data_IF_450577191178
#
_entry.id   IF_450577191178
#
_cell.length_a   1.000
_cell.length_b   1.000
_cell.length_c   1.000
_cell.angle_alpha   90.00
_cell.angle_beta   90.00
_cell.angle_gamma   90.00
#
_symmetry.space_group_name_H-M   'P 1'
#
loop_
_entity.id
_entity.type
_entity.pdbx_description
1 polymer ?
#
# COMPACT_ATOMS: atom_id res chain seq x y z
N UNK A 1 11.15 -8.02 10.58
CA UNK A 1 9.98 -7.11 10.11
C UNK A 1 9.62 -7.10 9.03
N UNK A 2 8.41 -8.28 7.87
CA UNK A 2 8.28 -8.03 6.50
C UNK A 2 6.98 -7.54 6.46
N UNK A 3 7.27 -6.74 5.23
CA UNK A 3 6.14 -6.17 4.47
C UNK A 3 5.68 -7.00 3.45
N UNK A 4 4.39 -8.03 3.94
CA UNK A 4 3.82 -8.79 2.66
C UNK A 4 3.08 -7.90 2.13
N UNK A 5 3.72 -7.78 0.22
CA UNK A 5 2.82 -6.75 -0.99
C UNK A 5 1.76 -7.42 -1.62
N UNK A 6 0.20 -7.02 -1.09
CA UNK A 6 -0.67 -7.24 -1.60
C UNK A 6 -1.02 -6.90 -3.25
N UNK A 7 -0.51 -7.38 -3.92
CA UNK A 7 -0.21 -6.64 -5.69
C UNK A 7 -1.19 -6.62 -6.64
N UNK A 8 -1.67 -6.45 -7.20
CA UNK A 8 -3.02 -6.94 -8.24
C UNK A 8 -2.04 -6.24 -9.72
N UNK A 9 -2.36 -7.24 -10.47
CA UNK A 9 -1.66 -7.21 -11.88
C UNK A 9 -2.77 -5.71 -12.75
N UNK A 10 -2.07 -5.32 -13.14
CA UNK A 10 -2.59 -4.50 -14.32
C UNK A 10 -3.97 -4.95 -15.53
N UNK A 11 -4.82 -4.66 -15.64
CA UNK A 11 -5.64 -5.01 -16.73
C UNK A 11 -4.99 -5.54 -18.08
N UNK A 12 -5.24 -6.35 -18.11
CA UNK A 12 -4.49 -7.11 -19.22
C UNK A 12 -5.93 -6.81 -20.55
N UNK A 13 -5.04 -6.46 -21.75
CA UNK A 13 -6.24 -6.16 -22.70
C UNK A 13 -6.09 -7.14 -23.43
N UNK A 14 -6.22 -8.29 -23.08
CA UNK A 14 -6.40 -10.07 -23.79
C UNK A 14 -8.24 -10.21 -23.15
N UNK A 15 -8.83 -9.27 -24.32
CA UNK A 15 -10.29 -9.58 -24.62
C UNK A 15 -11.21 -10.87 -23.09
N UNK A 16 -10.68 -11.91 -22.97
CA UNK A 16 -10.81 -13.60 -22.43
C UNK A 16 -10.80 -12.83 -20.70
N UNK A 17 -10.05 -11.19 -20.05
CA UNK A 17 -10.01 -10.89 -19.01
C UNK A 17 -10.59 -10.02 -18.53
N UNK A 18 -11.09 -9.28 -19.54
CA UNK A 18 -12.30 -8.36 -18.85
C UNK A 18 -12.81 -8.46 -17.85
N UNK A 19 -13.67 -9.55 -17.66
CA UNK A 19 -14.43 -9.15 -16.17
C UNK A 19 -13.76 -9.78 -14.93
N UNK A 20 -12.44 -9.99 -15.29
CA UNK A 20 -11.66 -10.22 -13.73
C UNK A 20 -10.59 -8.68 -14.19
N UNK A 21 -11.31 -7.59 -14.94
CA UNK A 21 -10.04 -6.37 -14.89
C UNK A 21 -10.97 -5.12 -14.68
N UNK A 22 -12.24 -5.41 -13.95
CA UNK A 22 -12.63 -4.56 -12.65
C UNK A 22 -12.30 -4.29 -11.63
N UNK A 23 -12.96 -2.59 -11.53
CA UNK A 23 -12.73 -1.90 -10.17
C UNK A 23 -12.98 -2.77 -9.29
N UNK A 24 -14.57 -3.51 -9.09
CA UNK A 24 -14.94 -4.70 -8.05
C UNK A 24 -13.58 -6.22 -8.54
N UNK A 25 -13.00 -6.72 -9.01
CA UNK A 25 -12.29 -7.56 -9.28
C UNK A 25 -10.90 -6.95 -8.34
N UNK A 26 -10.42 -6.05 -8.89
CA UNK A 26 -9.19 -5.49 -8.32
C UNK A 26 -9.16 -5.39 -6.88
N UNK A 27 -10.86 -5.11 -6.47
CA UNK A 27 -11.01 -5.05 -4.77
C UNK A 27 -10.73 -6.36 -4.26
N UNK A 28 -11.79 -7.39 -5.24
CA UNK A 28 -12.26 -8.68 -4.65
C UNK A 28 -10.48 -8.96 -4.36
N UNK A 29 -9.76 -9.51 -5.35
CA UNK A 29 -8.29 -9.36 -5.56
C UNK A 29 -7.36 -9.33 -4.71
N UNK A 30 -7.74 -8.19 -4.14
CA UNK A 30 -7.17 -7.45 -3.03
C UNK A 30 -7.34 -8.22 -1.63
N UNK A 31 -8.54 -8.17 -1.37
CA UNK A 31 -9.17 -8.86 -0.28
C UNK A 31 -8.65 -9.85 -0.51
N UNK A 32 -8.46 -11.09 -1.17
CA UNK A 32 -8.19 -12.27 -1.52
C UNK A 32 -6.83 -12.26 -1.18
N UNK A 33 -5.71 -11.69 -1.60
CA UNK A 33 -4.30 -11.83 -1.02
C UNK A 33 -4.32 -11.44 0.47
N UNK A 34 -4.80 -10.30 0.58
CA UNK A 34 -5.05 -10.32 2.19
C UNK A 34 -5.11 -11.09 3.22
N UNK A 35 -6.33 -12.13 2.57
CA UNK A 35 -7.02 -13.49 3.45
C UNK A 35 -5.54 -14.44 3.30
N UNK A 36 -5.06 -14.83 2.02
CA UNK A 36 -4.13 -15.30 2.00
C UNK A 36 -2.61 -15.24 2.64
N UNK A 37 -2.50 -13.53 3.24
CA UNK A 37 -1.46 -13.60 3.80
C UNK A 37 -1.84 -13.95 5.07
N UNK A 38 -3.04 -13.54 6.14
CA UNK A 38 -3.26 -13.86 7.00
C UNK A 38 -3.00 -14.95 7.49
N UNK A 39 -3.78 -16.01 6.20
CA UNK A 39 -4.02 -17.72 6.34
C UNK A 39 -2.47 -18.23 6.52
N UNK A 40 -1.50 -17.69 6.23
CA UNK A 40 0.10 -17.77 5.77
C UNK A 40 0.19 -17.45 7.27
N UNK A 41 0.06 -16.79 7.72
CA UNK A 41 0.64 -16.04 9.05
C UNK A 41 -0.02 -17.48 10.64
N UNK A 42 -1.23 -17.44 10.33
CA UNK A 42 -2.28 -18.18 10.89
C UNK A 42 -1.88 -19.44 11.25
N UNK A 43 -1.39 -20.27 9.76
CA UNK A 43 -0.93 -21.79 9.35
C UNK A 43 0.31 -21.92 9.90
N UNK A 44 1.57 -21.11 9.99
CA UNK A 44 2.68 -20.97 10.85
C UNK A 44 3.20 -20.59 11.83
N UNK A 45 2.45 -20.20 12.61
CA UNK A 45 2.18 -19.36 14.15
C UNK A 45 3.69 -19.52 14.72
N UNK A 46 4.27 -20.52 14.52
CA UNK A 46 5.98 -20.66 14.94
C UNK A 46 6.88 -19.92 14.28
N UNK A 47 6.38 -19.38 13.15
CA UNK A 47 7.19 -18.63 12.21
C UNK A 47 7.00 -17.00 12.21
N UNK A 48 5.79 -16.91 12.06
CA UNK A 48 4.86 -15.52 11.88
C UNK A 48 3.92 -15.15 12.92
N UNK A 49 4.19 -13.88 13.19
CA UNK A 49 3.14 -13.27 13.90
C UNK A 49 2.51 -12.18 13.13
N UNK A 50 1.47 -11.66 12.98
CA UNK A 50 0.25 -10.92 12.02
C UNK A 50 0.44 -9.57 12.94
N UNK A 51 1.19 -8.04 12.98
CA UNK A 51 1.22 -7.11 13.54
C UNK A 51 0.50 -6.17 12.46
N UNK A 52 -0.61 -5.14 13.13
CA UNK A 52 -1.44 -4.45 12.23
C UNK A 52 -1.68 -3.06 13.31
N UNK A 53 -1.98 -2.11 12.27
CA UNK A 53 -2.74 -1.02 12.83
C UNK A 53 -4.07 -1.51 13.16
N UNK A 54 -4.28 -0.97 14.38
CA UNK A 54 -5.59 -1.52 14.64
C UNK A 54 -6.94 0.17 14.08
N UNK A 55 -6.87 -0.04 12.96
CA UNK A 55 -8.10 1.05 12.35
C UNK A 55 -9.24 1.14 13.23
N UNK A 56 -9.56 1.95 13.84
CA UNK A 56 -11.31 2.25 14.23
C UNK A 56 -11.81 2.39 13.34
N UNK A 57 -13.07 0.87 13.42
CA UNK A 57 -13.68 1.11 12.36
C UNK A 57 -14.80 2.16 12.31
N UNK A 58 -14.88 2.42 10.69
CA UNK A 58 -15.67 3.23 10.40
C UNK A 58 -16.96 2.84 10.70
N UNK A 59 -18.32 3.78 11.28
CA UNK A 59 -19.49 2.92 11.09
C UNK A 59 -20.16 2.97 9.72
N UNK A 60 -20.22 1.59 9.74
CA UNK A 60 -20.99 1.29 8.31
C UNK A 60 -19.73 0.27 7.59
N UNK A 61 -18.59 0.34 8.08
CA UNK A 61 -17.60 -1.49 8.02
C UNK A 61 -16.94 -1.82 9.08
N UNK A 62 -18.01 -2.21 9.74
CA UNK A 62 -17.43 -2.89 11.46
C UNK A 62 -16.54 -4.54 10.16
N UNK A 63 -15.22 -4.27 10.78
CA UNK A 63 -14.64 -6.00 10.78
C UNK A 63 -13.51 -5.61 9.46
N UNK A 64 -13.14 -4.96 9.09
CA UNK A 64 -12.07 -4.85 7.44
C UNK A 64 -10.70 -4.61 8.24
N UNK A 65 -9.49 -5.20 8.17
CA UNK A 65 -8.36 -4.72 8.67
C UNK A 65 -8.13 -4.02 7.36
N UNK A 66 -7.37 -2.91 7.10
CA UNK A 66 -6.80 -2.62 5.89
C UNK A 66 -5.38 -2.18 6.65
N UNK A 67 -4.46 -2.53 5.39
CA UNK A 67 -3.11 -3.20 5.71
C UNK A 67 -1.93 -1.56 6.38
N UNK A 68 -0.98 -2.00 6.52
CA UNK A 68 -0.09 -0.79 7.25
C UNK A 68 -0.13 0.44 6.11
N UNK A 69 0.44 0.18 4.82
CA UNK A 69 0.56 1.72 3.63
C UNK A 69 -0.36 0.93 2.55
N UNK A 70 -0.32 1.70 1.79
CA UNK A 70 -0.42 1.51 -0.16
C UNK A 70 0.61 2.62 -0.41
N UNK A 71 0.94 1.78 -1.87
CA UNK A 71 1.34 2.20 -2.78
C UNK A 71 0.52 3.00 -3.90
N UNK A 72 0.84 4.29 -4.17
CA UNK A 72 0.13 5.18 -4.74
C UNK A 72 -0.59 4.50 -6.25
N UNK A 73 0.44 4.06 -6.79
CA UNK A 73 0.64 3.85 -8.23
C UNK A 73 1.34 2.56 -8.18
N UNK A 74 1.26 1.70 -9.53
CA UNK A 74 2.28 0.49 -9.44
C UNK A 74 2.91 1.44 -11.21
N UNK A 75 3.24 0.44 -11.89
CA UNK A 75 3.95 1.09 -13.11
C UNK A 75 3.22 1.60 -14.30
N UNK A 76 1.57 1.55 -14.13
CA UNK A 76 0.60 2.40 -15.06
C UNK A 76 -0.13 3.28 -14.37
N UNK A 77 -0.43 4.62 -14.77
CA UNK A 77 -1.28 5.90 -14.54
C UNK A 77 -2.57 5.10 -13.96
N UNK A 78 -3.28 5.62 -12.71
CA UNK A 78 -4.29 5.41 -12.29
C UNK A 78 -5.22 6.53 -12.41
N UNK A 79 -6.42 6.31 -11.57
CA UNK A 79 -7.17 8.11 -11.50
C UNK A 79 -6.48 8.70 -10.15
N UNK A 80 -5.62 8.22 -9.47
CA UNK A 80 -4.83 9.36 -8.33
C UNK A 80 -3.89 10.04 -8.57
N UNK A 81 -2.72 9.48 -9.78
CA UNK A 81 -1.35 9.62 -10.26
C UNK A 81 -0.90 9.09 -10.83
N UNK A 82 0.42 10.21 -11.60
CA UNK A 82 0.90 9.84 -12.62
C UNK A 82 2.20 9.06 -12.38
N UNK A 83 2.70 7.90 -13.36
CA UNK A 83 3.95 6.81 -12.39
C UNK A 83 4.97 7.12 -13.19
N UNK A 84 6.59 6.47 -13.01
CA UNK A 84 7.34 7.10 -13.60
C UNK A 84 7.81 6.06 -15.17
N UNK A 85 6.95 5.00 -15.06
CA UNK A 85 6.84 3.96 -16.53
C UNK A 85 6.41 4.93 -17.45
N UNK A 86 4.63 5.52 -17.01
CA UNK A 86 4.66 6.30 -18.05
C UNK A 86 5.47 7.90 -18.29
N UNK A 87 5.93 8.42 -17.64
CA UNK A 87 7.08 9.00 -17.90
C UNK A 87 8.03 8.68 -18.89
N UNK A 88 8.53 7.30 -18.35
CA UNK A 88 9.39 7.18 -19.35
C UNK A 88 9.28 6.31 -20.66
N UNK A 89 8.44 6.07 -20.82
CA UNK A 89 7.40 5.96 -21.93
C UNK A 89 6.90 7.22 -22.67
N UNK A 90 7.40 8.11 -22.70
CA UNK A 90 6.87 9.65 -23.43
C UNK A 90 5.85 10.00 -23.16
N UNK A 91 5.01 9.73 -22.08
CA UNK A 91 3.78 10.16 -21.44
C UNK A 91 3.92 11.09 -20.92
N UNK A 92 2.82 12.18 -20.61
CA UNK A 92 3.17 13.89 -19.57
C UNK A 92 3.06 13.16 -18.66
N UNK A 93 4.06 13.60 -17.78
CA UNK A 93 3.70 13.94 -16.17
C UNK A 93 2.98 14.53 -15.55
N UNK A 94 1.70 14.10 -15.12
CA UNK A 94 0.53 15.00 -14.73
C UNK A 94 0.57 15.33 -13.00
N UNK A 95 1.42 14.48 -12.51
CA UNK A 95 1.74 14.09 -11.15
C UNK A 95 0.31 13.40 -10.61
N UNK A 96 -0.20 14.21 -9.15
CA UNK A 96 -1.00 14.00 -8.59
C UNK A 96 -2.13 14.74 -8.38
N UNK A 97 -3.67 14.37 -9.05
CA UNK A 97 -4.77 14.36 -9.36
C UNK A 97 -5.34 15.03 -8.25
N UNK A 98 -5.98 15.87 -8.16
CA UNK A 98 -7.28 16.53 -7.11
C UNK A 98 -7.98 15.54 -6.47
N UNK A 99 -8.40 13.92 -7.08
CA UNK A 99 -8.54 12.72 -6.08
C UNK A 99 -7.57 12.26 -5.61
N UNK A 100 -6.36 12.08 -6.17
CA UNK A 100 -5.24 11.45 -4.98
C UNK A 100 -4.62 12.66 -3.37
N UNK A 101 -4.50 14.07 -4.12
CA UNK A 101 -5.19 14.69 -2.84
C UNK A 101 -5.78 14.24 -2.13
N UNK A 102 -7.08 14.27 -2.07
CA UNK A 102 -7.88 13.44 -1.24
C UNK A 102 -7.58 12.12 -0.78
N UNK A 103 -6.99 11.67 -1.41
CA UNK A 103 -6.70 9.94 -1.23
C UNK A 103 -5.60 10.41 -0.16
N UNK A 104 -4.48 11.03 -0.11
CA UNK A 104 -3.06 11.01 0.55
C UNK A 104 -3.84 11.98 2.34
N UNK A 105 -4.97 13.08 1.80
CA UNK A 105 -5.32 13.50 3.17
C UNK A 105 -6.01 12.39 4.05
N UNK A 106 -6.87 11.34 3.36
CA UNK A 106 -7.77 10.52 3.52
C UNK A 106 -6.67 9.40 4.43
N UNK A 107 -5.35 9.21 4.24
CA UNK A 107 -4.15 8.23 4.47
C UNK A 107 -3.20 8.79 5.80
N UNK A 108 -3.11 9.90 5.71
CA UNK A 108 -2.30 11.16 6.90
C UNK A 108 -3.49 10.61 7.92
N UNK A 109 -5.06 11.14 7.55
CA UNK A 109 -5.98 11.18 8.64
C UNK A 109 -5.57 9.65 9.69
N UNK A 110 -5.94 8.78 8.63
CA UNK A 110 -5.91 7.48 9.16
C UNK A 110 -4.31 7.03 9.87
N UNK A 111 -3.45 7.24 9.67
CA UNK A 111 -2.44 6.78 10.23
C UNK A 111 -1.60 5.68 9.22
N UNK A 112 -1.80 5.70 7.78
CA UNK A 112 -1.70 4.87 6.88
C UNK A 112 -0.86 5.31 6.49
N UNK A 113 0.26 4.62 6.39
CA UNK A 113 1.66 4.94 5.77
C UNK A 113 0.99 5.58 4.27
N UNK A 114 1.92 6.64 3.94
CA UNK A 114 1.83 6.43 2.08
C UNK A 114 3.39 6.34 1.80
N UNK A 115 3.10 4.99 0.54
CA UNK A 115 4.03 4.60 -0.39
C UNK A 115 4.29 5.36 -1.85
N UNK A 116 5.18 6.07 -1.86
CA UNK A 116 5.63 6.68 -3.24
C UNK A 116 6.17 5.78 -3.95
N UNK A 117 7.01 4.13 -4.12
CA UNK A 117 7.55 3.63 -4.91
C UNK A 117 6.67 3.96 -6.52
N UNK A 118 7.35 3.60 -7.28
CA UNK A 118 6.87 3.65 -8.21
C UNK A 118 6.03 5.14 -8.88
N UNK A 119 5.84 6.12 -7.92
CA UNK A 119 5.43 7.24 -8.86
C UNK A 119 6.60 8.13 -9.49
N UNK A 120 5.50 8.89 -10.56
CA UNK A 120 6.40 10.05 -11.17
C UNK A 120 7.44 11.02 -10.25
N UNK A 121 8.48 11.50 -10.93
CA UNK A 121 9.18 12.71 -10.46
C UNK A 121 8.10 13.58 -9.80
N UNK A 122 6.98 14.49 -10.78
CA UNK A 122 6.04 15.19 -10.49
C UNK A 122 5.21 14.72 -9.03
N UNK A 123 4.50 13.43 -9.61
CA UNK A 123 3.57 13.34 -8.32
C UNK A 123 4.56 13.08 -7.14
N UNK A 124 5.44 12.58 -7.07
CA UNK A 124 6.39 12.68 -5.90
C UNK A 124 6.69 13.54 -4.61
N UNK A 125 6.99 14.80 -5.64
CA UNK A 125 6.92 16.34 -5.30
C UNK A 125 5.28 16.70 -4.62
N UNK A 126 4.52 16.48 -5.77
CA UNK A 126 3.31 16.73 -4.75
C UNK A 126 3.00 16.02 -3.74
N UNK A 127 2.68 14.99 -3.79
CA UNK A 127 2.47 14.22 -3.03
C UNK A 127 3.53 14.85 -1.12
N UNK A 128 4.97 15.03 -1.51
CA UNK A 128 6.01 15.55 -0.41
C UNK A 128 4.97 16.83 -0.05
N UNK A 129 4.93 18.02 -1.02
CA UNK A 129 3.98 19.35 -0.60
C UNK A 129 3.04 19.33 0.31
N UNK A 130 2.32 18.32 -0.01
CA UNK A 130 0.46 17.91 1.02
C UNK A 130 0.53 16.65 2.11
N UNK A 131 1.95 16.25 1.80
CA UNK A 131 1.65 14.98 2.69
C UNK A 131 1.89 15.45 4.41
N UNK A 132 1.19 15.54 5.39
CA UNK A 132 1.35 15.66 6.95
C UNK A 132 1.75 14.86 7.94
N UNK A 133 2.49 13.90 7.12
CA UNK A 133 3.37 12.78 8.11
C UNK A 133 4.33 12.19 6.68
N UNK A 134 5.38 11.95 7.15
CA UNK A 134 6.20 11.82 6.35
C UNK A 134 5.76 10.24 5.29
N UNK A 135 5.85 9.92 4.72
CA UNK A 135 6.20 9.09 3.69
C UNK A 135 6.68 7.75 3.55
N UNK A 136 6.84 6.73 3.01
CA UNK A 136 8.01 5.93 2.34
C UNK A 136 7.94 5.76 0.61
N UNK A 137 9.10 5.13 0.58
CA UNK A 137 9.83 4.53 -0.80
C UNK A 137 9.73 3.14 -0.03
N UNK A 138 9.12 2.16 -0.61
CA UNK A 138 8.99 0.95 0.63
C UNK A 138 9.79 -0.08 -0.71
N UNK A 139 10.57 -0.19 -1.75
CA UNK A 139 11.27 -1.02 -2.50
C UNK A 139 11.97 0.66 -3.93
N UNK A 140 12.76 1.66 -3.40
CA UNK A 140 13.37 2.62 -4.60
C UNK A 140 14.80 2.96 -3.34
N UNK A 141 15.81 3.15 -4.79
CA UNK A 141 16.97 3.26 -4.13
C UNK A 141 17.28 4.54 -3.64
N UNK A 142 17.73 4.81 -2.99
CA UNK A 142 18.23 6.10 -2.42
C UNK A 142 20.09 6.31 -2.02
N UNK A 143 20.38 7.66 -2.29
CA UNK A 143 21.46 8.02 -1.98
C UNK A 143 22.30 7.91 -0.56
N UNK A 144 21.62 8.85 0.19
CA UNK A 144 21.77 8.60 1.59
C UNK A 144 20.76 9.30 2.68
N UNK A 145 20.88 8.76 3.86
CA UNK A 145 20.37 8.92 5.15
C UNK A 145 18.51 8.75 4.67
N UNK A 146 18.29 7.82 6.39
CA UNK A 146 16.95 8.05 6.45
C UNK A 146 16.69 6.31 5.64
N UNK A 147 17.58 5.29 5.07
CA UNK A 147 17.47 4.28 4.70
C UNK A 147 17.02 3.12 5.19
N UNK A 148 16.21 2.09 4.51
CA UNK A 148 15.92 0.93 4.88
C UNK A 148 15.93 -0.07 3.72
N UNK A 149 15.43 -1.32 3.86
CA UNK A 149 15.36 -2.28 2.97
C UNK A 149 14.23 -2.66 2.61
N UNK A 150 13.87 -2.99 1.18
CA UNK A 150 13.22 -3.58 0.26
C UNK A 150 13.39 -3.92 -0.70
N UNK A 151 13.78 -5.15 -0.83
CA UNK A 151 14.41 -5.90 -1.96
C UNK A 151 13.42 -6.25 -3.12
N UNK A 152 12.21 -6.19 -3.25
CA UNK A 152 11.25 -6.82 -4.04
C UNK A 152 11.70 -8.19 -4.63
N UNK A 153 11.82 -8.95 -3.81
CA UNK A 153 12.20 -10.72 -3.52
C UNK A 153 10.60 -10.81 -4.45
N UNK A 154 11.15 -11.93 -4.96
CA UNK A 154 10.45 -12.60 -5.80
C UNK A 154 9.07 -12.41 -6.76
N UNK A 155 9.25 -10.98 -7.24
CA UNK A 155 9.18 -10.44 -7.99
C UNK A 155 9.96 -9.59 -9.23
N UNK A 156 11.30 -9.55 -8.64
CA UNK A 156 12.24 -9.24 -9.83
C UNK A 156 13.07 -10.42 -10.32
N UNK A 157 13.01 -10.33 -12.21
CA UNK A 157 13.42 -11.39 -12.71
C UNK A 157 15.29 -11.78 -12.37
N UNK A 158 16.16 -10.75 -12.12
CA UNK A 158 17.65 -10.44 -11.63
C UNK A 158 17.25 -10.07 -10.14
N UNK A 159 18.27 -10.58 -10.12
CA UNK A 159 18.83 -10.12 -7.91
C UNK A 159 20.70 -9.32 -8.36
N UNK A 160 21.03 -9.09 -7.67
CA UNK A 160 22.63 -8.93 -7.31
C UNK A 160 23.45 -9.71 -6.81
N UNK A 161 24.67 -10.22 -8.13
CA UNK A 161 25.47 -11.59 -7.38
C UNK A 161 26.10 -11.45 -5.49
N UNK A 162 25.65 -12.33 -5.05
CA UNK A 162 25.80 -12.38 -3.37
C UNK A 162 24.25 -11.95 -2.98
N UNK A 163 23.33 -11.67 -3.39
CA UNK A 163 22.48 -11.17 -3.11
C UNK A 163 20.83 -12.04 -3.52
N UNK A 164 20.89 -13.68 -3.83
CA UNK A 164 20.43 -14.04 -4.25
C UNK A 164 19.05 -14.50 -3.40
N UNK A 165 18.87 -14.31 -2.49
CA UNK A 165 17.84 -14.71 -1.47
C UNK A 165 17.68 -13.73 -0.58
N UNK A 166 16.40 -14.04 0.69
CA UNK A 166 16.53 -13.37 1.86
C UNK A 166 17.64 -13.75 2.89
N UNK A 167 18.05 -14.99 2.94
CA UNK A 167 19.37 -15.33 3.59
C UNK A 167 20.44 -14.42 3.61
N UNK A 168 20.77 -13.69 2.34
CA UNK A 168 22.07 -12.97 1.93
C UNK A 168 22.17 -11.69 2.92
N UNK A 169 21.08 -11.15 3.68
CA UNK A 169 21.17 -10.00 4.31
C UNK A 169 22.06 -9.49 4.99
N UNK A 170 22.61 -10.45 5.59
CA UNK A 170 24.04 -10.55 6.86
C UNK A 170 25.50 -10.24 5.74
N UNK A 171 25.36 -10.76 4.81
CA UNK A 171 26.54 -10.30 4.01
C UNK A 171 26.19 -8.42 3.05
N UNK A 172 25.27 -8.44 3.19
CA UNK A 172 24.94 -6.66 2.44
C UNK A 172 25.48 -5.95 4.05
N UNK A 173 24.68 -6.35 5.09
CA UNK A 173 25.12 -5.48 6.45
C UNK A 173 26.48 -5.55 7.08
N UNK A 174 27.58 -6.95 6.22
CA UNK A 174 29.34 -6.83 6.76
C UNK A 174 29.10 -5.89 5.51
N UNK A 175 28.75 -5.83 4.65
CA UNK A 175 29.57 -4.81 3.16
C UNK A 175 29.30 -3.34 3.54
N UNK A 176 28.14 -3.16 4.10
CA UNK A 176 27.95 -1.64 4.70
C UNK A 176 28.54 -1.42 5.99
N UNK A 177 28.41 -2.39 6.86
CA UNK A 177 29.99 -1.97 8.03
C UNK A 177 30.85 -1.74 7.54
N UNK A 178 31.52 -2.39 6.75
CA UNK A 178 32.78 -2.09 6.02
C UNK A 178 32.89 -0.91 5.81
N UNK A 179 32.39 -0.39 4.83
CA UNK A 179 32.13 1.32 4.22
C UNK A 179 32.08 1.96 4.86
N UNK A 180 32.29 2.15 6.31
CA UNK A 180 32.65 3.38 7.16
C UNK A 180 30.96 3.66 7.59
N UNK A 181 29.95 2.34 7.58
CA UNK A 181 28.49 3.01 7.82
C UNK A 181 28.31 2.81 9.74
N UNK A 182 27.69 3.79 10.29
CA UNK A 182 27.35 3.58 12.25
C UNK A 182 26.72 2.70 12.51
N UNK A 183 27.00 2.26 13.48
CA UNK A 183 25.54 1.12 14.03
C UNK A 183 24.68 1.73 14.50
N UNK A 184 24.69 2.99 14.70
CA UNK A 184 23.00 3.79 14.51
C UNK A 184 22.56 3.76 13.14
N UNK A 185 23.14 3.89 12.40
CA UNK A 185 22.50 4.15 10.69
C UNK A 185 22.73 2.58 10.50
N UNK A 186 23.52 1.47 10.66
CA UNK A 186 22.96 -0.03 10.55
C UNK A 186 21.39 -0.56 11.24
N UNK A 187 21.50 -0.22 12.30
CA UNK A 187 20.09 -0.60 13.55
C UNK A 187 19.20 0.08 12.78
N UNK A 188 19.50 1.67 11.93
CA UNK A 188 18.42 2.19 11.16
C UNK A 188 18.28 1.64 10.11
N UNK A 189 18.80 0.83 9.34
CA UNK A 189 18.86 0.20 8.08
C UNK A 189 18.35 -1.44 8.24
N UNK A 190 18.70 -2.25 9.06
CA UNK A 190 18.08 -3.48 9.63
C UNK A 190 16.32 -3.23 9.71
N UNK A 191 16.14 -2.06 10.34
CA UNK A 191 14.52 -1.70 10.50
C UNK A 191 14.08 -0.90 11.11
N UNK A 192 15.09 -0.61 12.28
CA UNK A 192 14.95 0.26 13.45
C UNK A 192 14.30 1.99 12.68
N UNK A 193 14.29 2.46 11.34
CA UNK A 193 14.04 3.06 10.75
C UNK A 193 12.10 3.58 10.67
N UNK A 194 12.14 1.85 9.93
CA UNK A 194 10.56 1.98 10.02
C UNK A 194 9.49 2.08 10.79
N UNK A 195 9.94 1.84 12.38
CA UNK A 195 8.77 1.95 13.43
C UNK A 195 8.82 3.55 13.72
N UNK A 196 9.71 4.29 13.47
CA UNK A 196 9.98 5.50 13.86
C UNK A 196 9.04 6.22 12.94
N UNK A 197 8.50 6.08 11.36
CA UNK A 197 8.05 6.73 10.43
C UNK A 197 6.62 6.32 10.63
N UNK A 198 6.59 5.19 11.09
CA UNK A 198 5.14 4.25 11.76
C UNK A 198 4.06 5.12 13.02
N UNK A 199 5.18 4.77 14.17
CA UNK A 199 4.98 6.23 15.21
C UNK A 199 4.57 7.21 14.92
N UNK A 200 5.20 7.74 14.04
CA UNK A 200 4.89 9.38 13.26
C UNK A 200 3.63 9.55 12.87
N UNK A 201 3.54 8.30 12.09
CA UNK A 201 2.42 8.82 11.26
C UNK A 201 0.80 8.45 12.12
N UNK A 202 0.75 7.57 13.02
CA UNK A 202 0.04 6.89 14.18
C UNK A 202 -0.61 8.48 14.93
N UNK A 203 0.78 9.11 15.62
CA UNK A 203 0.91 10.79 16.40
C UNK A 203 0.28 11.55 15.32
N UNK A 204 0.46 11.53 13.80
CA UNK A 204 -0.09 12.91 13.03
C UNK A 204 -1.74 12.47 12.57
N UNK A 205 -2.08 10.73 12.75
CA UNK A 205 -3.82 10.81 12.42
C UNK A 205 -4.32 11.07 13.97
N UNK A 206 -3.69 10.74 15.24
CA UNK A 206 -4.50 10.97 15.87
C UNK A 206 -4.63 12.71 16.35
N UNK A 207 -3.85 13.46 16.07
CA UNK A 207 -3.79 15.03 16.01
C UNK A 207 -5.07 15.90 15.24
N UNK A 208 -4.57 15.31 14.17
CA UNK A 208 -5.69 15.09 13.27
C UNK A 208 -7.14 14.86 13.11
N UNK A 209 -7.49 13.58 14.13
CA UNK A 209 -8.60 13.44 14.72
C UNK A 209 -8.94 13.99 15.43
N UNK A 210 -8.01 14.51 16.68
CA UNK A 210 -8.05 15.22 17.82
C UNK A 210 -9.05 16.66 17.42
N UNK A 211 -8.52 17.57 16.49
CA UNK A 211 -8.95 18.61 16.04
C UNK A 211 -9.99 18.43 15.31
N UNK A 212 -10.54 17.46 15.17
CA UNK A 212 -12.29 17.79 14.50
C UNK A 212 -12.45 17.69 12.72
N UNK A 213 -10.99 17.07 12.19
CA UNK A 213 -11.09 17.01 10.70
C UNK A 213 -11.63 15.89 10.65
N UNK A 214 -12.52 16.27 9.95
CA UNK A 214 -14.14 14.93 9.21
C UNK A 214 -13.28 13.61 8.21
N UNK A 215 -13.63 12.47 7.84
CA UNK A 215 -13.59 11.88 7.28
C UNK A 215 -13.04 12.22 5.79
N UNK A 216 -12.74 11.88 5.01
CA UNK A 216 -12.50 12.59 3.14
C UNK A 216 -13.99 11.36 2.96
N UNK A 217 -14.49 12.69 2.03
CA UNK A 217 -15.90 11.59 1.51
C UNK A 217 -15.73 11.99 0.05
N UNK A 218 -14.10 12.17 -0.89
CA UNK A 218 -14.16 12.51 -2.02
C UNK A 218 -14.69 11.31 -3.09
N UNK A 219 -15.39 11.71 -4.19
CA UNK A 219 -16.09 10.69 -4.84
C UNK A 219 -15.12 11.04 -6.34
N UNK A 220 -14.97 9.75 -7.14
CA UNK A 220 -14.06 10.15 -7.92
C UNK A 220 -15.23 10.18 -9.39
N UNK A 221 -15.00 11.31 -10.06
CA UNK A 221 -16.36 11.14 -11.05
C UNK A 221 -16.26 10.61 -12.30
N UNK A 222 -15.19 9.95 -12.55
CA UNK A 222 -15.32 8.63 -13.29
C UNK A 222 -16.27 7.54 -13.11
N UNK A 223 -16.41 7.26 -11.59
CA UNK A 223 -16.81 6.01 -11.07
C UNK A 223 -19.02 6.44 -11.24
N UNK A 224 -19.00 4.90 -12.53
CA UNK A 224 -20.09 4.64 -12.74
C UNK A 224 -21.03 4.02 -11.87
N UNK A 225 -21.87 4.21 -11.44
CA UNK A 225 -22.89 3.51 -10.03
C UNK A 225 -24.15 2.57 -10.98
N UNK A 226 -23.95 1.48 -11.24
CA UNK A 226 -24.85 0.58 -11.82
C UNK A 226 -26.26 0.38 -10.61
N UNK A 227 -27.15 0.44 -9.56
CA UNK A 227 -28.70 0.12 -9.40
C UNK A 227 -28.44 -1.36 -10.08
N UNK A 228 -28.04 -2.19 -8.67
CA UNK A 228 -28.53 -3.45 -8.75
C UNK A 228 -29.97 -3.92 -8.65
N UNK A 229 -30.57 -4.02 -10.08
CA UNK A 229 -32.16 -4.91 -10.11
C UNK A 229 -32.07 -6.15 -10.20
N UNK A 230 -31.53 -7.19 -10.26
CA UNK A 230 -31.35 -8.52 -9.88
C UNK A 230 -31.95 -8.85 -8.62
N UNK A 231 -32.67 -9.71 -8.28
CA UNK A 231 -33.05 -10.77 -7.22
C UNK A 231 -31.91 -11.40 -6.49
N UNK A 232 -31.56 -10.37 -4.68
CA UNK A 232 -30.75 -10.63 -4.29
C UNK A 232 -30.56 -12.48 -4.31
N UNK A 233 -29.16 -12.96 -4.68
CA UNK A 233 -28.80 -14.45 -4.53
C UNK A 233 -28.57 -15.27 -3.00
N UNK A 234 -29.70 -15.84 -2.83
CA UNK A 234 -29.40 -16.61 -1.62
C UNK A 234 -28.68 -17.29 -1.21
N UNK A 235 -26.96 -15.77 -0.40
CA UNK A 235 -25.63 -16.65 0.26
C UNK A 235 -26.16 -17.55 1.13
N UNK A 236 -27.12 -18.13 1.79
CA UNK A 236 -27.58 -18.99 1.85
C UNK A 236 -29.19 -18.85 2.47
N UNK A 237 -30.12 -20.32 1.76
CA UNK A 237 -31.39 -20.83 1.47
C UNK A 237 -31.82 -20.13 3.14
N UNK A 238 -33.11 -19.34 2.40
CA UNK A 238 -33.93 -18.96 3.45
C UNK A 238 -33.62 -18.09 4.48
N UNK A 239 -32.39 -16.86 3.70
CA UNK A 239 -31.83 -15.64 4.30
C UNK A 239 -33.45 -15.24 4.20
N UNK A 240 -34.15 -14.53 3.14
CA UNK A 240 -35.34 -13.54 2.66
C UNK A 240 -36.23 -13.36 3.17
N UNK A 241 -36.67 -14.53 4.40
CA UNK A 241 -37.77 -14.10 5.22
C UNK A 241 -37.67 -13.69 6.75
N UNK A 242 -36.56 -13.41 6.81
CA UNK A 242 -35.82 -13.18 7.74
C UNK A 242 -35.93 -11.55 8.36
N UNK A 243 -36.15 -11.05 6.99
CA UNK A 243 -36.00 -9.21 6.77
C UNK A 243 -37.41 -8.79 6.88
N UNK A 244 -38.60 -9.38 7.37
CA UNK A 244 -40.09 -8.63 7.34
C UNK A 244 -40.41 -9.27 8.64
N UNK A 245 -39.73 -8.70 9.64
CA UNK A 245 -39.72 -8.54 11.01
C UNK A 245 -39.28 -7.46 11.17
#
# INVERSE_FOLDING_TARGET
MQFWNVFIKYQNPNPLYQDYDTASSALRDTLEHIDVTKRLMTTYPEHFSLVMIRLRPWKGLQGWEIGLYITITHNRDNPFATTASSVADGLPDKGLSPYGVEAIKKMNRIGMMVDISHVSLKTMHDVLDIARAPVIFSHSSAYSKYVGLGSDFDRIPEVPKGLEDVSKYPDLLKKVMVAGTTDEQVRGLMGGNLPRIWKKNEAVAAKLQAVGITPVEASWEGRTWRKWDGGLSELFLGHSDKKKQ
#
